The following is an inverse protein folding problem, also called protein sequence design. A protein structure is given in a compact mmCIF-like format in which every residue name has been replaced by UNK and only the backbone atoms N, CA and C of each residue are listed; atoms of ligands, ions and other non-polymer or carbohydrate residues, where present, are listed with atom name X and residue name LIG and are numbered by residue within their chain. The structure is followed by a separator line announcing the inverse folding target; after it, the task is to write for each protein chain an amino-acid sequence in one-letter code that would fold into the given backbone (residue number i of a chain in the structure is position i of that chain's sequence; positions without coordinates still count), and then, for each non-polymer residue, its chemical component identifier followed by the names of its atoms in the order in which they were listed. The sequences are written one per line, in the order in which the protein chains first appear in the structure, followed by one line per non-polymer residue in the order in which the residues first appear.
data_IF_797521137581
#
_entry.id   IF_797521137581
#
_cell.length_a   1.000
_cell.length_b   1.000
_cell.length_c   1.000
_cell.angle_alpha   90.00
_cell.angle_beta   90.00
_cell.angle_gamma   90.00
#
_symmetry.space_group_name_H-M   'P 1'
#
loop_
_entity.id
_entity.type
_entity.pdbx_description
1 polymer ?
#
# COMPACT_ATOMS: atom_id res chain seq x y z
N UNK A 1 -5.39 -7.92 -16.77
CA UNK A 1 -4.25 -8.40 -15.75
C UNK A 1 -3.07 -6.92 -15.89
N UNK A 2 -2.43 -6.48 -14.89
CA UNK A 2 -1.79 -5.51 -14.92
C UNK A 2 -0.42 -6.22 -15.56
N UNK A 3 0.13 -5.03 -16.69
CA UNK A 3 1.13 -5.48 -17.26
C UNK A 3 2.29 -4.86 -16.54
N UNK A 4 3.40 -6.31 -16.64
CA UNK A 4 4.74 -5.96 -16.10
C UNK A 4 5.55 -5.48 -17.28
N UNK A 5 6.43 -4.45 -16.78
CA UNK A 5 7.21 -3.09 -16.99
C UNK A 5 8.78 -3.55 -17.21
N UNK A 6 9.37 -4.08 -17.63
CA UNK A 6 10.64 -4.53 -17.24
C UNK A 6 11.60 -3.12 -16.87
N UNK A 7 11.18 -1.96 -17.53
CA UNK A 7 11.92 -0.94 -17.22
C UNK A 7 12.28 -0.15 -16.00
N UNK A 8 11.10 -0.68 -14.84
CA UNK A 8 11.30 -0.15 -13.77
C UNK A 8 11.53 -1.03 -12.64
N UNK A 9 12.24 -1.15 -11.76
CA UNK A 9 12.78 -1.64 -10.57
C UNK A 9 12.33 -1.25 -9.71
N UNK A 10 10.84 -1.99 -9.41
CA UNK A 10 9.80 -1.64 -8.02
C UNK A 10 10.43 -2.64 -6.36
N UNK A 11 11.57 -1.84 -5.96
CA UNK A 11 12.11 -2.44 -4.76
C UNK A 11 10.63 -2.26 -3.91
N UNK A 12 9.92 -3.05 -2.99
CA UNK A 12 9.34 -2.39 -1.73
C UNK A 12 10.10 -1.48 -0.48
N UNK A 13 11.28 -1.78 -0.56
CA UNK A 13 12.37 -0.92 0.01
C UNK A 13 12.39 0.95 -0.22
N UNK A 14 11.82 0.69 -1.26
CA UNK A 14 11.63 1.98 -2.21
C UNK A 14 10.48 2.91 -2.21
N UNK A 15 9.37 1.90 -2.10
CA UNK A 15 7.71 2.37 -2.70
C UNK A 15 6.81 2.48 -1.05
N UNK A 16 7.50 1.71 -0.01
CA UNK A 16 6.82 1.66 1.39
C UNK A 16 6.99 2.87 1.83
N UNK A 17 8.29 2.96 2.29
CA UNK A 17 8.75 4.77 2.85
C UNK A 17 8.41 5.70 2.16
N UNK A 18 8.11 5.76 0.37
CA UNK A 18 7.57 7.20 0.31
C UNK A 18 6.38 6.80 0.28
N UNK A 19 5.25 5.89 0.19
CA UNK A 19 3.70 5.71 0.58
C UNK A 19 3.64 6.42 2.14
N UNK A 20 4.56 5.73 2.83
CA UNK A 20 4.29 5.85 4.75
C UNK A 20 4.62 7.47 4.76
N UNK A 21 5.87 7.85 4.25
CA UNK A 21 6.13 9.95 4.33
C UNK A 21 5.70 10.25 3.52
N UNK A 22 6.49 11.30 2.09
CA UNK A 22 6.47 11.54 1.34
C UNK A 22 4.72 11.66 0.69
N UNK A 23 4.20 10.62 0.24
CA UNK A 23 2.84 11.08 0.19
C UNK A 23 1.39 11.08 0.84
N UNK A 24 1.71 10.78 2.21
CA UNK A 24 1.02 11.05 3.40
C UNK A 24 1.48 12.51 3.72
N UNK A 25 2.62 12.37 3.97
CA UNK A 25 2.62 14.01 4.21
C UNK A 25 2.13 15.16 3.20
N UNK A 26 2.34 15.13 2.07
CA UNK A 26 1.56 15.90 0.93
C UNK A 26 0.13 15.83 1.00
N UNK A 27 -0.79 14.63 1.13
CA UNK A 27 -2.23 14.70 1.44
C UNK A 27 -2.19 15.55 2.63
N UNK A 28 -1.75 15.36 3.87
CA UNK A 28 -1.68 15.60 5.11
C UNK A 28 -1.67 17.41 5.07
N UNK A 29 -0.91 17.61 3.83
CA UNK A 29 -0.93 18.67 3.87
C UNK A 29 -2.58 19.37 3.63
N UNK A 30 -3.52 18.50 2.79
CA UNK A 30 -4.56 19.17 2.50
C UNK A 30 -5.83 18.93 3.40
N UNK A 31 -5.67 17.63 3.40
CA UNK A 31 -6.25 16.83 4.72
C UNK A 31 -5.84 15.17 5.56
N UNK A 32 -6.63 15.39 6.79
CA UNK A 32 -6.26 14.23 7.35
C UNK A 32 -6.15 12.68 6.68
N UNK A 33 -4.63 12.42 6.65
CA UNK A 33 -4.93 10.60 6.35
C UNK A 33 -5.37 10.12 7.80
N UNK A 34 -6.13 9.50 7.81
CA UNK A 34 -6.80 8.58 8.26
C UNK A 34 -6.48 7.15 8.51
N UNK A 35 -6.32 6.78 7.05
CA UNK A 35 -5.91 5.20 6.93
C UNK A 35 -5.30 5.26 5.20
N UNK A 36 -3.96 4.34 5.49
CA UNK A 36 -3.54 3.71 4.27
C UNK A 36 -3.49 1.98 4.01
N UNK A 37 -3.82 1.79 2.87
CA UNK A 37 -4.30 0.44 2.56
C UNK A 37 -3.55 0.11 1.17
N UNK A 38 -3.21 -1.06 1.18
CA UNK A 38 -3.14 -1.96 0.08
C UNK A 38 -3.73 -2.90 -0.28
N UNK A 39 -3.88 -2.40 -1.71
CA UNK A 39 -4.95 -3.60 -2.51
C UNK A 39 -3.87 -4.05 -3.22
N UNK A 40 -5.34 -4.95 -4.51
CA UNK A 40 -4.75 -5.88 -5.26
C UNK A 40 -3.75 -6.98 -5.47
N UNK A 41 -2.27 -7.22 -6.18
CA UNK A 41 -1.95 -8.01 -5.70
C UNK A 41 -1.08 -8.23 -4.45
N UNK A 42 -0.59 -6.28 -4.06
CA UNK A 42 0.25 -6.56 -2.43
C UNK A 42 -0.95 -6.64 -1.53
N UNK A 43 -2.16 -6.37 -1.97
CA UNK A 43 -3.05 -7.17 -0.55
C UNK A 43 -3.25 -8.42 -0.62
N UNK A 44 -3.00 -8.60 -1.70
CA UNK A 44 -3.18 -10.74 -1.67
C UNK A 44 -2.22 -11.41 -1.33
N UNK A 45 -1.25 -11.03 -1.84
CA UNK A 45 0.06 -11.85 -1.94
C UNK A 45 0.93 -11.58 -0.45
N UNK A 46 1.02 -12.59 0.39
CA UNK A 46 1.87 -12.46 1.28
C UNK A 46 3.35 -11.87 1.37
N UNK A 47 3.81 -11.02 2.36
CA UNK A 47 5.02 -10.19 2.48
C UNK A 47 5.69 -10.97 1.71
N UNK A 48 6.28 -12.49 2.32
CA UNK A 48 7.94 -13.06 2.16
C UNK A 48 7.44 -13.14 0.44
N UNK A 49 6.64 -13.07 -0.53
CA UNK A 49 6.89 -13.40 -1.66
C UNK A 49 6.02 -12.32 -2.54
N UNK A 50 6.30 -11.06 -1.89
CA UNK A 50 6.71 -10.06 -2.55
C UNK A 50 7.70 -9.30 -3.95
N UNK A 51 8.74 -10.49 -3.78
CA UNK A 51 9.58 -10.45 -4.71
C UNK A 51 8.94 -10.80 -5.97
N UNK A 52 7.74 -11.78 -5.91
CA UNK A 52 7.20 -12.59 -7.07
C UNK A 52 6.35 -11.39 -7.80
N UNK A 53 6.46 -9.91 -7.08
CA UNK A 53 5.75 -8.93 -7.29
C UNK A 53 6.38 -7.97 -8.22
N UNK A 54 7.94 -8.07 -8.53
CA UNK A 54 8.73 -6.95 -8.81
C UNK A 54 8.02 -6.62 -10.45
N UNK A 55 8.08 -5.52 -11.02
CA UNK A 55 7.83 -5.14 -12.35
C UNK A 55 5.94 -4.79 -12.30
N UNK A 56 5.39 -4.63 -11.01
CA UNK A 56 4.15 -4.81 -10.80
C UNK A 56 3.76 -3.20 -10.15
N UNK A 57 2.49 -3.19 -10.82
CA UNK A 57 2.15 -1.39 -9.76
C UNK A 57 2.11 -1.83 -8.47
N UNK A 58 1.57 -0.74 -8.01
CA UNK A 58 1.33 -0.24 -6.29
C UNK A 58 0.25 0.05 -6.57
N UNK A 59 -1.20 -0.94 -6.06
CA UNK A 59 -2.80 -0.62 -5.68
C UNK A 59 -2.73 0.10 -4.46
N UNK A 60 -2.74 1.88 -4.13
CA UNK A 60 -2.88 2.02 -3.17
C UNK A 60 -4.32 3.11 -2.91
N UNK A 61 -4.50 2.63 -1.74
CA UNK A 61 -5.95 3.44 -1.27
C UNK A 61 -5.39 4.23 -0.15
N UNK A 62 -6.47 5.57 -0.13
CA UNK A 62 -6.07 6.46 1.07
C UNK A 62 -7.18 6.94 1.94
N UNK A 63 -7.80 6.47 3.40
CA UNK A 63 -9.00 7.12 3.75
C UNK A 63 -8.11 8.75 3.87
N UNK A 64 -9.26 9.75 3.64
CA UNK A 64 -8.84 11.17 3.92
C UNK A 64 -10.41 11.39 4.50
N UNK A 65 -10.56 12.69 5.08
CA UNK A 65 -11.50 12.99 6.13
C UNK A 65 -12.31 14.14 4.68
N UNK A 66 -11.89 14.43 3.85
CA UNK A 66 -12.46 15.02 2.65
C UNK A 66 -11.85 14.78 1.44
N UNK A 67 -13.31 14.29 0.63
CA UNK A 67 -12.48 13.72 -1.14
C UNK A 67 -11.52 14.68 -1.73
N UNK A 68 -10.70 13.95 -1.99
CA UNK A 68 -9.47 14.82 -3.20
C UNK A 68 -9.84 14.55 -4.37
N UNK A 69 -9.77 15.69 -5.45
CA UNK A 69 -9.96 14.77 -6.69
C UNK A 69 -8.39 14.30 -6.84
N UNK A 70 -8.45 12.72 -7.42
CA UNK A 70 -7.32 12.23 -7.76
C UNK A 70 -6.86 13.07 -8.64
N UNK A 71 -5.28 13.15 -8.25
CA UNK A 71 -4.23 13.59 -9.30
C UNK A 71 -3.74 12.35 -9.75
N UNK A 72 -4.42 11.94 -11.36
CA UNK A 72 -3.87 10.67 -11.58
C UNK A 72 -2.47 10.70 -11.87
N UNK A 73 -1.90 9.40 -11.46
CA UNK A 73 -0.45 8.83 -11.77
C UNK A 73 0.73 9.94 -11.30
N UNK A 74 1.15 9.35 -10.11
CA UNK A 74 2.64 10.12 -10.20
C UNK A 74 3.78 9.37 -10.49
N UNK A 75 4.40 9.93 -11.83
CA UNK A 75 5.17 9.27 -12.73
C UNK A 75 6.51 10.07 -11.97
N UNK A 76 6.32 10.83 -11.01
CA UNK A 76 7.88 11.27 -10.76
C UNK A 76 9.25 10.72 -10.11
N UNK A 77 9.20 9.45 -10.05
CA UNK A 77 9.90 8.83 -9.02
C UNK A 77 10.04 7.26 -9.30
N UNK A 78 9.76 6.60 -10.72
CA UNK A 78 9.96 5.43 -11.34
C UNK A 78 9.06 4.19 -10.93
N UNK A 79 8.20 4.57 -10.16
CA UNK A 79 7.18 3.74 -9.91
C UNK A 79 5.75 4.55 -10.31
N UNK A 80 5.11 3.12 -10.94
CA UNK A 80 3.19 3.45 -10.76
C UNK A 80 3.06 3.26 -9.50
N UNK A 81 2.07 4.26 -9.18
CA UNK A 81 1.47 3.95 -7.81
C UNK A 81 0.12 4.46 -8.67
N UNK A 82 -0.91 3.52 -8.22
CA UNK A 82 -2.58 3.40 -8.41
C UNK A 82 -3.06 4.08 -7.33
N UNK A 83 -2.96 5.16 -7.16
CA UNK A 83 -3.77 5.78 -6.13
C UNK A 83 -5.13 6.03 -5.68
N UNK A 84 -6.00 5.62 -4.83
CA UNK A 84 -7.22 6.37 -4.90
C UNK A 84 -7.42 6.37 -3.32
N UNK A 85 -8.19 8.03 -3.37
CA UNK A 85 -8.31 8.82 -1.90
C UNK A 85 -9.50 8.78 -1.98
N UNK A 86 -9.87 8.03 -0.65
CA UNK A 86 -11.32 7.77 -0.13
C UNK A 86 -12.07 8.23 1.14
N UNK A 87 -12.97 8.85 1.11
CA UNK A 87 -13.51 8.82 2.29
C UNK A 87 -14.30 7.39 2.73
N UNK A 88 -14.49 7.77 4.45
CA UNK A 88 -15.14 6.71 5.56
C UNK A 88 -15.95 5.51 4.59
N UNK A 89 -16.95 6.06 4.20
CA UNK A 89 -18.26 5.10 3.64
C UNK A 89 -17.53 4.65 1.98
N UNK A 90 -16.94 5.39 1.69
CA UNK A 90 -16.27 4.35 -0.39
C UNK A 90 -14.83 3.77 0.22
N UNK A 91 -14.13 3.75 1.14
CA UNK A 91 -13.10 2.78 1.47
C UNK A 91 -14.15 1.77 2.12
N UNK A 92 -14.87 1.84 3.02
CA UNK A 92 -15.90 0.45 3.87
C UNK A 92 -16.33 -0.23 2.66
N UNK A 93 -17.13 0.11 1.58
CA UNK A 93 -17.42 -0.34 0.06
C UNK A 93 -16.93 -1.15 -0.45
N UNK A 94 -15.27 0.01 -0.80
CA UNK A 94 -14.75 -0.47 -2.07
C UNK A 94 -13.96 -1.98 -1.13
N UNK A 95 -13.71 -2.05 -0.03
CA UNK A 95 -12.99 -2.95 0.31
C UNK A 95 -14.10 -3.86 1.17
N UNK A 96 -15.46 -4.10 1.24
CA UNK A 96 -16.25 -4.86 1.73
C UNK A 96 -15.81 -6.21 1.21
N UNK A 97 -15.70 -6.48 0.19
CA UNK A 97 -15.36 -8.07 -0.72
C UNK A 97 -13.60 -8.03 -0.92
N UNK A 98 -12.82 -7.10 -0.41
CA UNK A 98 -11.03 -7.42 -1.11
C UNK A 98 -10.16 -7.69 0.25
N UNK A 99 -9.23 -8.86 -0.10
CA UNK A 99 -8.06 -8.46 0.90
C UNK A 99 -7.35 -7.53 0.46
N UNK A 100 -6.85 -6.87 1.66
CA UNK A 100 -6.36 -5.87 1.71
C UNK A 100 -5.56 -5.80 2.78
N UNK A 101 -4.33 -4.93 2.92
CA UNK A 101 -3.44 -4.60 3.79
C UNK A 101 -3.50 -3.31 4.52
N UNK A 102 -3.55 -3.07 5.62
CA UNK A 102 -3.49 -1.59 6.49
C UNK A 102 -2.20 -1.54 6.55
N UNK A 103 -1.21 -0.10 6.19
CA UNK A 103 -0.26 0.40 6.63
C UNK A 103 0.22 1.32 7.52
N UNK A 104 -1.49 1.84 7.84
CA UNK A 104 -1.56 3.24 8.83
C UNK A 104 -2.92 3.00 9.14
N UNK A 105 -3.45 3.78 10.33
CA UNK A 105 -2.40 3.24 11.46
C UNK A 105 -1.64 2.20 12.29
N UNK A 106 -2.22 1.18 11.67
CA UNK A 106 -1.93 -0.17 11.78
C UNK A 106 -0.96 -0.71 10.58
N UNK A 107 0.46 -1.12 11.36
CA UNK A 107 1.31 -1.60 10.02
C UNK A 107 1.03 -3.25 10.27
N UNK A 108 0.20 -4.07 9.75
CA UNK A 108 -0.39 -4.87 9.48
C UNK A 108 1.31 -6.13 8.60
N UNK A 109 2.24 -5.54 7.79
CA UNK A 109 3.36 -5.87 7.44
C UNK A 109 4.61 -6.20 8.62
N UNK A 110 4.37 -5.28 9.74
CA UNK A 110 5.39 -5.09 10.60
C UNK A 110 4.64 -6.62 11.65
N UNK A 111 3.50 -6.76 11.61
CA UNK A 111 2.79 -7.53 12.62
C UNK A 111 3.20 -9.01 12.13
N UNK A 112 2.82 -9.16 10.56
CA UNK A 112 3.45 -10.81 10.19
C UNK A 112 4.81 -11.11 10.17
N UNK A 113 5.77 -9.78 10.19
CA UNK A 113 6.95 -10.03 10.43
C UNK A 113 7.15 -10.74 11.57
N UNK A 114 6.46 -10.22 12.57
CA UNK A 114 6.67 -10.72 14.08
C UNK A 114 6.12 -11.75 14.66
N UNK A 115 5.21 -12.08 13.83
CA UNK A 115 4.36 -13.33 14.06
C UNK A 115 5.17 -14.23 13.37
N UNK A 116 5.77 -14.45 12.49
CA UNK A 116 6.83 -15.06 11.81
C UNK A 116 7.84 -15.72 12.65
N UNK A 117 8.50 -14.58 13.22
CA UNK A 117 9.57 -14.71 14.40
C UNK A 117 9.90 -15.56 15.24
N UNK A 118 8.13 -15.24 15.99
CA UNK A 118 7.60 -15.55 16.91
C UNK A 118 7.32 -17.41 16.57
N UNK A 119 7.23 -17.72 15.69
CA UNK A 119 6.42 -19.12 15.10
C UNK A 119 7.97 -19.66 14.76
N UNK A 120 9.06 -19.04 14.38
CA UNK A 120 10.61 -20.10 14.29
C UNK A 120 11.19 -19.94 15.73
N UNK A 121 10.58 -19.87 16.54
CA UNK A 121 11.52 -20.37 18.07
C UNK A 121 10.80 -21.05 19.24
N UNK A 122 9.73 -22.02 18.44
CA UNK A 122 9.31 -22.80 19.11
C UNK A 122 10.24 -24.37 18.79
N UNK A 123 11.53 -24.70 19.08
CA UNK A 123 12.49 -25.98 18.32
C UNK A 123 13.57 -25.89 19.34
N UNK A 124 13.53 -25.89 20.30
CA UNK A 124 14.29 -26.61 21.46
C UNK A 124 14.20 -27.45 22.21
#
# INVERSE_FOLDING_TARGET
MSQVKPEAIWQHDQVLPYILTSLKDKISEITAVEKIILFGSRGRVPFEKWNELEGKDWDVLIQARCKLKNAHVLVDKNYHLDLLVLDENQIKQFCHNKTTKELFPVNELELLINQEKHNGNTGN
#
